data_IF_205988242798
#
_entry.id   IF_205988242798
#
_cell.length_a   1.000
_cell.length_b   1.000
_cell.length_c   1.000
_cell.angle_alpha   90.00
_cell.angle_beta   90.00
_cell.angle_gamma   90.00
#
_symmetry.space_group_name_H-M   'P 1'
#
loop_
_entity.id
_entity.type
_entity.pdbx_description
1 polymer ?
#
# COMPACT_ATOMS: atom_id res chain seq x y z
N UNK A 1 -30.96 -18.42 -8.83
CA UNK A 1 -31.09 -17.17 -8.22
C UNK A 1 -29.70 -16.74 -7.92
N UNK A 2 -28.92 -16.08 -8.66
CA UNK A 2 -27.33 -15.44 -8.73
C UNK A 2 -27.45 -14.75 -7.43
N UNK A 3 -27.14 -14.66 -6.39
CA UNK A 3 -26.96 -13.72 -5.21
C UNK A 3 -25.72 -12.80 -5.30
N UNK A 4 -26.20 -12.01 -6.03
CA UNK A 4 -25.75 -10.73 -5.70
C UNK A 4 -25.06 -10.03 -4.52
N UNK A 5 -24.17 -10.66 -4.06
CA UNK A 5 -23.57 -10.23 -2.38
C UNK A 5 -23.09 -9.21 -2.03
N UNK A 6 -24.21 -8.12 -2.09
CA UNK A 6 -23.49 -6.97 -2.46
C UNK A 6 -21.97 -6.86 -1.57
N UNK A 7 -21.02 -5.45 -2.01
CA UNK A 7 -19.93 -5.53 -1.56
C UNK A 7 -20.17 -4.90 0.18
N UNK A 8 -19.61 -5.72 0.97
CA UNK A 8 -19.59 -5.36 1.92
C UNK A 8 -18.75 -4.04 2.39
N UNK A 9 -18.42 -3.38 3.50
CA UNK A 9 -17.85 -2.43 4.31
C UNK A 9 -16.64 -3.15 4.20
N UNK A 10 -16.02 -4.18 5.20
CA UNK A 10 -15.50 -4.79 4.99
C UNK A 10 -14.43 -5.40 4.05
N UNK A 11 -15.38 -5.90 2.87
CA UNK A 11 -14.50 -6.02 1.90
C UNK A 11 -14.11 -4.93 1.12
N UNK A 12 -14.90 -4.09 1.05
CA UNK A 12 -14.38 -2.26 0.89
C UNK A 12 -12.88 -2.45 1.37
N UNK A 13 -12.82 -2.74 2.67
CA UNK A 13 -11.73 -1.99 3.53
C UNK A 13 -10.67 -2.70 3.44
N UNK A 14 -10.70 -4.06 3.04
CA UNK A 14 -9.77 -5.37 2.73
C UNK A 14 -9.12 -4.88 1.52
N UNK A 15 -9.91 -4.47 0.42
CA UNK A 15 -9.22 -4.17 -1.26
C UNK A 15 -8.67 -2.69 -0.78
N UNK A 16 -9.21 -1.82 -0.21
CA UNK A 16 -8.24 -0.81 0.26
C UNK A 16 -7.03 -0.84 0.67
N UNK A 17 -6.80 -1.62 2.06
CA UNK A 17 -5.84 -1.98 2.54
C UNK A 17 -4.65 -2.93 1.80
N UNK A 18 -5.23 -3.52 0.63
CA UNK A 18 -4.40 -4.29 -0.26
C UNK A 18 -3.48 -3.24 -1.35
N UNK A 19 -4.45 -2.28 -2.07
CA UNK A 19 -4.47 -1.17 -2.86
C UNK A 19 -3.15 -0.33 -2.48
N UNK A 20 -3.35 -0.23 -1.33
CA UNK A 20 -1.83 0.53 -0.11
C UNK A 20 -0.90 0.19 -0.04
N UNK A 21 -0.88 -1.11 0.59
CA UNK A 21 0.33 -2.06 0.03
C UNK A 21 1.20 -2.06 -0.73
N UNK A 22 0.44 -2.12 -2.05
CA UNK A 22 0.48 -2.40 -3.34
C UNK A 22 1.53 -1.16 -3.64
N UNK A 23 0.77 0.18 -3.49
CA UNK A 23 1.08 1.36 -3.70
C UNK A 23 2.46 1.84 -3.09
N UNK A 24 2.63 1.12 -1.96
CA UNK A 24 4.05 0.87 -1.03
C UNK A 24 5.16 0.93 -1.61
N UNK A 25 4.46 -0.71 -2.11
CA UNK A 25 5.59 -1.40 -2.62
C UNK A 25 5.98 -0.43 -3.87
N UNK A 26 5.46 -0.76 -4.86
CA UNK A 26 5.72 0.14 -6.24
C UNK A 26 6.07 1.71 -5.65
N UNK A 27 6.12 2.44 -4.44
CA UNK A 27 6.24 3.81 -4.43
C UNK A 27 8.11 3.43 -4.28
N UNK A 28 8.86 2.49 -3.88
CA UNK A 28 10.24 2.26 -3.60
C UNK A 28 10.63 2.33 -5.34
N UNK A 29 9.83 1.68 -6.33
CA UNK A 29 10.42 1.91 -7.82
C UNK A 29 10.10 3.23 -8.34
N UNK A 30 9.20 4.18 -7.75
CA UNK A 30 8.68 5.40 -8.50
C UNK A 30 9.40 6.43 -7.88
N UNK A 31 9.54 6.48 -6.79
CA UNK A 31 10.28 7.59 -5.99
C UNK A 31 11.69 7.97 -6.51
N UNK A 32 12.45 7.52 -7.46
CA UNK A 32 13.51 8.28 -8.09
C UNK A 32 12.80 8.60 -9.73
N UNK A 33 11.64 8.38 -9.64
CA UNK A 33 10.72 9.25 -10.82
C UNK A 33 10.92 10.72 -11.06
N UNK A 34 11.19 11.49 -11.42
CA UNK A 34 11.21 13.02 -11.07
C UNK A 34 10.92 13.73 -12.06
N UNK A 35 10.53 15.08 -12.19
CA UNK A 35 9.87 16.30 -13.20
C UNK A 35 10.79 17.02 -13.28
N UNK A 36 11.06 17.22 -14.93
CA UNK A 36 12.40 18.71 -14.47
C UNK A 36 11.52 19.90 -15.15
N UNK A 37 12.21 20.96 -15.02
CA UNK A 37 11.56 22.64 -15.72
C UNK A 37 10.35 22.29 -16.85
N UNK A 38 11.19 21.50 -17.71
CA UNK A 38 10.71 21.31 -19.33
C UNK A 38 9.49 20.03 -18.95
N UNK A 39 8.72 19.53 -18.05
CA UNK A 39 8.36 18.79 -17.59
C UNK A 39 8.31 17.47 -17.88
N UNK A 40 9.71 16.85 -17.95
CA UNK A 40 10.01 15.35 -18.60
C UNK A 40 10.76 14.89 -17.66
N UNK A 41 10.05 14.06 -17.38
CA UNK A 41 10.18 12.70 -16.31
C UNK A 41 11.80 12.13 -16.54
N UNK A 42 12.45 12.30 -15.43
CA UNK A 42 13.61 11.76 -15.48
C UNK A 42 14.52 10.38 -14.36
N UNK A 43 15.01 9.88 -14.24
CA UNK A 43 15.58 9.17 -13.46
C UNK A 43 16.32 9.42 -12.43
N UNK A 44 16.39 10.00 -11.10
CA UNK A 44 17.24 10.54 -10.37
C UNK A 44 17.59 9.85 -9.68
N UNK A 45 19.30 9.09 -9.35
CA UNK A 45 19.78 8.19 -9.00
C UNK A 45 19.89 8.69 -7.28
N UNK A 46 19.81 9.90 -7.02
CA UNK A 46 20.13 10.66 -5.46
C UNK A 46 19.17 10.28 -4.73
N UNK A 47 17.49 10.27 -5.61
CA UNK A 47 16.31 9.73 -4.76
C UNK A 47 16.26 8.20 -4.78
N UNK A 48 17.27 7.71 -5.43
CA UNK A 48 16.83 5.81 -4.99
C UNK A 48 17.15 5.80 -3.43
N UNK A 49 16.13 4.55 -3.11
CA UNK A 49 16.81 4.11 -1.84
C UNK A 49 17.57 3.43 -1.75
N UNK A 50 18.62 3.32 -0.81
CA UNK A 50 19.47 2.29 -0.26
C UNK A 50 18.84 1.35 0.01
N UNK A 51 19.57 0.00 -0.26
CA UNK A 51 18.82 -1.12 0.06
C UNK A 51 18.79 -1.71 1.55
N UNK A 52 19.43 -0.85 2.36
CA UNK A 52 19.15 -1.01 4.03
C UNK A 52 17.59 -0.07 4.05
N UNK A 53 17.42 1.28 3.65
CA UNK A 53 16.19 1.69 3.49
C UNK A 53 14.99 1.05 3.26
N UNK A 54 15.24 0.35 2.16
CA UNK A 54 14.43 -0.64 1.68
C UNK A 54 13.89 -1.56 2.43
N UNK A 55 14.88 -2.18 3.03
CA UNK A 55 14.23 -3.70 4.09
C UNK A 55 13.83 -2.80 5.47
N UNK A 56 13.92 -1.61 5.61
CA UNK A 56 13.19 -0.75 6.71
C UNK A 56 12.44 -0.62 6.07
N UNK A 57 11.67 -0.27 5.21
CA UNK A 57 10.40 0.77 4.96
C UNK A 57 9.41 -0.59 4.49
N UNK A 58 9.92 -1.60 3.83
CA UNK A 58 9.13 -2.94 3.73
C UNK A 58 8.71 -3.37 5.43
N UNK A 59 9.85 -3.77 6.55
CA UNK A 59 9.36 -4.12 7.27
C UNK A 59 8.31 -2.91 7.95
N UNK A 60 8.22 -2.18 7.94
CA UNK A 60 7.06 -1.15 8.35
C UNK A 60 5.98 -1.03 7.30
N UNK A 61 5.87 -1.33 6.13
CA UNK A 61 4.47 -1.56 5.32
C UNK A 61 4.29 -3.08 6.08
N UNK A 62 5.26 -4.03 5.71
CA UNK A 62 4.39 -5.31 6.39
C UNK A 62 3.26 -5.15 7.66
N UNK A 63 4.30 -4.57 8.78
CA UNK A 63 4.31 -4.34 10.10
C UNK A 63 2.55 -3.87 10.09
N UNK A 64 2.36 -2.56 9.54
CA UNK A 64 1.30 -2.06 9.61
C UNK A 64 0.44 -2.12 8.47
N UNK A 65 0.18 -3.11 7.80
CA UNK A 65 -0.53 -4.07 6.93
C UNK A 65 -0.94 -5.36 7.87
N UNK A 66 0.10 -6.03 8.83
CA UNK A 66 -0.31 -6.52 9.57
C UNK A 66 -1.32 -6.67 10.33
N UNK A 67 -1.12 -5.38 10.93
CA UNK A 67 -2.02 -4.84 12.13
C UNK A 67 -2.89 -4.32 11.73
N UNK A 68 -3.58 -3.15 10.64
CA UNK A 68 -4.39 -2.99 9.74
C UNK A 68 -5.61 -4.29 9.34
N UNK A 69 -5.20 -4.77 8.77
CA UNK A 69 -5.92 -6.40 8.31
C UNK A 69 -6.46 -6.97 9.56
N UNK A 70 -5.23 -7.00 10.47
CA UNK A 70 -6.14 -7.45 11.90
C UNK A 70 -7.14 -6.70 12.69
N UNK A 71 -7.06 -5.27 12.91
CA UNK A 71 -7.75 -4.17 13.34
C UNK A 71 -9.67 -4.51 12.48
N UNK A 72 -9.55 -4.84 10.82
CA UNK A 72 -10.26 -5.03 10.38
C UNK A 72 -11.25 -6.20 10.48
N UNK A 73 -10.71 -7.24 10.59
CA UNK A 73 -11.05 -8.10 10.61
C UNK A 73 -11.30 -8.72 12.04
N UNK A 74 -10.85 -8.02 13.35
CA UNK A 74 -11.49 -8.23 14.95
C UNK A 74 -12.50 -7.26 14.73
N UNK A 75 -12.61 -6.41 14.13
CA UNK A 75 -13.67 -4.96 14.29
C UNK A 75 -14.99 -6.10 13.77
N UNK A 76 -14.70 -6.82 12.58
CA UNK A 76 -16.11 -7.08 12.05
C UNK A 76 -16.18 -8.58 12.66
N UNK A 77 -15.31 -8.78 13.44
CA UNK A 77 -15.86 -10.38 14.13
C UNK A 77 -16.48 -9.71 15.38
N UNK A 78 -15.92 -9.17 16.16
CA UNK A 78 -16.53 -9.12 17.52
C UNK A 78 -17.10 -7.29 18.22
N UNK A 79 -17.10 -6.72 17.14
CA UNK A 79 -17.77 -5.22 17.57
C UNK A 79 -19.03 -4.96 16.27
N UNK A 80 -19.45 -6.40 14.78
CA UNK A 80 -20.60 -5.90 14.35
C UNK A 80 -20.93 -7.41 14.55
#
# INVERSE_FOLDING_TARGET
MISKKGITLRTVLNIYGVFTVLALILSIFTTPISINENMQLFYNEDLKMEAKKVKEFLFFIFGSALVYFSLVNLYYKYMK
#
